data_IF_636515678560
#
_entry.id   IF_636515678560
#
_cell.length_a   1.000
_cell.length_b   1.000
_cell.length_c   1.000
_cell.angle_alpha   90.00
_cell.angle_beta   90.00
_cell.angle_gamma   90.00
#
_symmetry.space_group_name_H-M   'P 1'
#
loop_
_entity.id
_entity.type
_entity.pdbx_description
1 polymer ?
#
# COMPACT_ATOMS: atom_id res chain seq x y z
N UNK A 1 -34.08 61.52 -8.54
CA UNK A 1 -35.66 61.53 -9.58
C UNK A 1 -34.75 61.99 -10.96
N UNK A 2 -34.13 60.77 -11.63
CA UNK A 2 -34.21 60.54 -13.32
C UNK A 2 -34.05 58.98 -13.27
N UNK A 3 -34.96 58.30 -13.90
CA UNK A 3 -35.03 57.36 -14.56
C UNK A 3 -34.08 57.02 -15.88
N UNK A 4 -33.28 55.75 -15.57
CA UNK A 4 -32.71 55.46 -16.44
C UNK A 4 -32.90 54.41 -17.83
N UNK A 5 -33.19 54.44 -18.90
CA UNK A 5 -34.44 53.35 -20.10
C UNK A 5 -33.34 51.87 -19.88
N UNK A 6 -34.04 50.93 -20.00
CA UNK A 6 -34.38 49.52 -20.63
C UNK A 6 -33.66 49.01 -22.13
N UNK A 7 -32.97 49.13 -22.61
CA UNK A 7 -32.34 48.68 -23.72
C UNK A 7 -30.92 47.70 -23.54
N UNK A 8 -30.86 46.95 -24.25
CA UNK A 8 -31.42 45.91 -25.10
C UNK A 8 -30.59 44.56 -24.99
N UNK A 9 -31.36 43.71 -24.63
CA UNK A 9 -30.89 42.36 -24.82
C UNK A 9 -30.97 41.87 -26.25
N UNK A 10 -30.05 41.59 -26.84
CA UNK A 10 -30.38 40.82 -28.29
C UNK A 10 -28.99 41.35 -29.27
N UNK A 11 -27.95 40.15 -28.84
CA UNK A 11 -27.03 40.25 -29.94
C UNK A 11 -26.17 39.77 -29.61
N UNK A 12 -26.19 38.21 -28.92
CA UNK A 12 -24.59 37.41 -28.62
C UNK A 12 -25.16 35.94 -29.34
N UNK A 13 -25.61 36.14 -30.36
CA UNK A 13 -25.84 34.74 -30.61
C UNK A 13 -25.80 34.48 -32.36
N UNK A 14 -24.16 34.50 -32.32
CA UNK A 14 -23.51 34.57 -34.02
C UNK A 14 -21.86 34.77 -34.14
N UNK A 15 -21.72 34.57 -33.01
CA UNK A 15 -20.03 33.99 -33.14
C UNK A 15 -19.61 32.73 -33.30
N UNK A 16 -20.69 31.41 -32.40
CA UNK A 16 -20.12 30.36 -32.41
C UNK A 16 -19.87 29.36 -33.72
N UNK A 17 -20.58 29.70 -34.58
CA UNK A 17 -20.43 29.13 -36.13
C UNK A 17 -19.97 29.53 -36.91
N UNK A 18 -19.28 30.31 -36.87
CA UNK A 18 -17.89 30.25 -37.97
C UNK A 18 -16.38 30.16 -37.65
N UNK A 19 -16.09 29.17 -36.97
CA UNK A 19 -14.85 28.49 -36.16
C UNK A 19 -14.91 27.10 -36.60
N UNK A 20 -15.40 26.53 -36.79
CA UNK A 20 -15.77 24.86 -36.61
C UNK A 20 -15.31 24.32 -38.51
N UNK A 21 -15.37 25.46 -39.62
CA UNK A 21 -14.68 24.46 -40.98
C UNK A 21 -13.71 24.95 -41.59
N UNK A 22 -12.67 25.31 -40.52
CA UNK A 22 -11.71 25.25 -41.44
C UNK A 22 -9.80 25.06 -40.98
N UNK A 23 -10.56 23.84 -39.94
CA UNK A 23 -9.71 22.61 -38.85
C UNK A 23 -9.94 21.75 -38.76
N UNK A 24 -10.41 21.56 -40.06
CA UNK A 24 -9.96 19.92 -40.42
C UNK A 24 -8.57 19.55 -41.05
N UNK A 25 -8.43 18.53 -41.07
CA UNK A 25 -7.02 17.99 -41.16
C UNK A 25 -5.44 18.42 -40.64
N UNK A 26 -5.22 18.71 -39.24
CA UNK A 26 -4.11 17.74 -38.98
C UNK A 26 -4.19 17.42 -37.71
N UNK A 27 -4.95 16.71 -37.31
CA UNK A 27 -4.41 16.10 -35.68
C UNK A 27 -5.24 14.68 -36.10
N UNK A 28 -4.62 14.08 -36.59
CA UNK A 28 -4.34 12.60 -36.67
C UNK A 28 -3.42 12.20 -35.65
N UNK A 29 -3.63 12.80 -34.09
CA UNK A 29 -3.23 11.91 -33.25
C UNK A 29 -3.81 10.87 -32.91
N UNK A 30 -2.45 8.92 -33.22
CA UNK A 30 -3.03 8.33 -32.97
C UNK A 30 -3.09 8.56 -31.64
N UNK A 31 -3.52 6.83 -30.83
CA UNK A 31 -3.99 6.85 -29.63
C UNK A 31 -2.67 6.38 -29.37
N UNK A 32 -1.84 7.66 -28.55
CA UNK A 32 -0.70 7.31 -27.40
C UNK A 32 -1.24 5.89 -26.66
N UNK A 33 -0.32 5.01 -26.74
CA UNK A 33 -0.72 3.62 -25.99
C UNK A 33 -0.68 4.11 -25.12
N UNK A 34 -1.63 3.24 -24.12
CA UNK A 34 -2.33 3.68 -23.22
C UNK A 34 -1.44 4.01 -21.85
N UNK A 35 -2.58 4.92 -20.81
CA UNK A 35 -2.18 5.02 -19.71
C UNK A 35 -1.86 3.51 -18.96
N UNK A 36 -0.65 2.94 -18.74
CA UNK A 36 -0.52 1.76 -18.62
C UNK A 36 -1.00 1.58 -16.75
N UNK A 37 -2.57 1.33 -16.60
CA UNK A 37 -3.10 1.42 -15.40
C UNK A 37 -2.09 1.06 -14.60
N UNK A 38 -1.76 1.53 -13.48
CA UNK A 38 -0.98 1.06 -12.24
C UNK A 38 -1.26 -0.13 -11.95
N UNK A 39 -0.03 -0.70 -13.03
CA UNK A 39 -0.27 -2.43 -12.14
C UNK A 39 -0.06 -2.61 -10.70
N UNK A 40 -0.90 -2.49 -9.65
CA UNK A 40 -1.04 -2.96 -8.60
C UNK A 40 -0.22 -4.43 -8.53
N UNK A 41 0.69 -4.86 -8.10
CA UNK A 41 1.51 -5.97 -7.61
C UNK A 41 0.49 -7.04 -7.57
N UNK A 42 0.19 -8.26 -7.66
CA UNK A 42 -0.52 -9.02 -6.97
C UNK A 42 0.15 -9.42 -5.41
N UNK A 43 -0.34 -9.95 -4.45
CA UNK A 43 0.34 -10.55 -3.42
C UNK A 43 1.69 -10.97 -3.31
N UNK A 44 1.78 -12.15 -4.29
CA UNK A 44 2.61 -13.54 -4.48
C UNK A 44 3.91 -12.39 -5.46
N UNK A 45 3.37 -11.75 -6.47
CA UNK A 45 4.45 -11.05 -7.19
C UNK A 45 5.01 -9.81 -5.98
N UNK A 46 4.65 -8.91 -5.19
CA UNK A 46 5.35 -8.46 -4.03
C UNK A 46 6.80 -9.19 -3.58
N UNK A 47 6.11 -10.32 -2.82
CA UNK A 47 6.33 -11.21 -1.92
C UNK A 47 7.87 -12.07 -2.78
N UNK A 48 7.39 -12.26 -4.35
CA UNK A 48 8.79 -12.73 -5.01
C UNK A 48 9.30 -11.66 -5.53
N UNK A 49 9.48 -9.97 -5.41
CA UNK A 49 10.08 -8.98 -5.43
C UNK A 49 10.75 -9.01 -4.01
N UNK A 50 10.67 -9.28 -3.08
CA UNK A 50 11.17 -9.17 -2.17
C UNK A 50 12.27 -10.16 -2.14
N UNK A 51 12.12 -11.19 -2.55
CA UNK A 51 13.11 -12.74 -2.51
C UNK A 51 13.99 -11.74 -3.36
N UNK A 52 14.05 -11.84 -4.67
CA UNK A 52 14.79 -10.99 -5.86
C UNK A 52 15.77 -9.71 -4.80
N UNK A 53 14.90 -8.72 -4.23
CA UNK A 53 16.08 -8.11 -3.92
C UNK A 53 16.46 -8.11 -2.24
N UNK A 54 16.49 -9.13 -1.88
CA UNK A 54 17.32 -9.75 -1.06
C UNK A 54 18.53 -10.71 -1.38
N UNK A 55 18.25 -11.02 -2.43
CA UNK A 55 19.25 -12.28 -3.24
C UNK A 55 20.73 -10.69 -3.72
N UNK A 56 20.18 -9.77 -3.75
CA UNK A 56 21.51 -8.84 -4.48
C UNK A 56 22.65 -8.35 -2.99
N UNK A 57 22.27 -9.12 -1.67
CA UNK A 57 23.26 -9.04 -0.51
C UNK A 57 23.68 -10.59 -0.53
N UNK A 58 24.90 -10.02 -0.33
CA UNK A 58 25.84 -11.18 -0.04
C UNK A 58 26.19 -11.92 1.56
N UNK A 59 25.74 -10.86 2.31
CA UNK A 59 26.21 -11.35 3.87
C UNK A 59 24.78 -10.63 4.41
N UNK A 60 24.36 -10.81 5.69
CA UNK A 60 23.27 -10.62 6.78
C UNK A 60 23.45 -9.25 7.16
N UNK A 61 24.90 -8.36 7.68
CA UNK A 61 24.67 -6.70 7.80
C UNK A 61 24.06 -6.17 6.94
N UNK A 62 24.15 -6.39 5.64
CA UNK A 62 23.79 -5.79 4.46
C UNK A 62 21.65 -5.94 4.35
N UNK A 63 21.62 -7.56 4.86
CA UNK A 63 20.43 -7.50 5.13
C UNK A 63 19.66 -6.70 6.34
N UNK A 64 20.21 -7.14 7.00
CA UNK A 64 19.78 -6.27 8.23
C UNK A 64 19.34 -4.57 8.12
N UNK A 65 20.59 -4.18 7.82
CA UNK A 65 20.52 -2.76 7.17
C UNK A 65 19.58 -2.37 6.48
N UNK A 66 19.25 -3.18 5.32
CA UNK A 66 18.29 -2.74 4.11
C UNK A 66 16.92 -2.92 5.02
N UNK A 67 16.58 -4.14 5.69
CA UNK A 67 15.58 -4.48 6.59
C UNK A 67 14.82 -3.12 7.28
N UNK A 68 15.75 -2.76 8.50
CA UNK A 68 15.46 -1.66 8.91
C UNK A 68 15.37 -0.72 7.93
N UNK A 69 16.17 -0.32 7.05
CA UNK A 69 15.73 1.01 5.87
C UNK A 69 14.37 0.89 5.01
N UNK A 70 13.86 -0.43 5.23
CA UNK A 70 12.74 -0.53 4.79
C UNK A 70 11.55 -0.55 5.58
N UNK A 71 11.66 -0.61 7.25
CA UNK A 71 11.22 -0.01 8.36
C UNK A 71 11.18 1.50 8.69
N UNK A 72 12.11 2.45 8.30
CA UNK A 72 12.17 3.65 8.24
C UNK A 72 11.58 4.21 7.30
N UNK A 73 11.00 3.55 6.12
CA UNK A 73 10.38 4.44 4.95
C UNK A 73 8.54 4.31 4.83
N UNK A 74 8.28 3.14 6.31
CA UNK A 74 6.74 2.57 6.21
C UNK A 74 6.22 3.95 7.04
N UNK A 75 5.23 4.43 6.69
CA UNK A 75 4.18 5.41 6.74
C UNK A 75 4.22 5.12 8.14
N UNK A 76 4.17 6.44 8.98
CA UNK A 76 4.18 6.13 10.81
C UNK A 76 2.77 5.58 10.95
N UNK A 77 2.16 4.92 12.01
CA UNK A 77 1.17 4.87 12.30
C UNK A 77 1.02 5.95 13.41
N UNK A 78 -0.53 6.28 13.10
CA UNK A 78 -1.17 7.47 14.09
C UNK A 78 -1.14 6.84 15.62
N UNK A 79 -0.70 7.46 16.41
CA UNK A 79 -0.28 8.23 17.86
C UNK A 79 -1.40 7.49 18.45
N UNK A 80 -2.70 8.14 18.14
CA UNK A 80 -4.06 7.32 19.12
C UNK A 80 -4.53 6.39 18.49
N UNK A 81 -3.42 5.44 17.40
CA UNK A 81 -4.12 4.08 17.11
C UNK A 81 -2.72 3.03 18.45
N UNK A 82 -2.05 3.60 18.56
CA UNK A 82 -1.04 3.28 19.38
C UNK A 82 -1.57 3.06 20.80
N UNK A 83 -2.21 2.12 21.11
CA UNK A 83 -3.14 2.30 22.42
C UNK A 83 -2.72 0.40 23.14
N UNK A 84 -3.24 0.58 23.73
CA UNK A 84 -3.32 -1.13 24.97
C UNK A 84 -3.81 -2.44 23.86
N UNK A 85 -5.28 -1.46 23.91
CA UNK A 85 -6.30 -2.55 22.72
C UNK A 85 -5.46 -3.20 21.32
N UNK A 86 -4.69 -2.30 20.78
CA UNK A 86 -4.16 -2.85 19.82
C UNK A 86 -2.50 -3.52 19.98
N UNK A 87 -2.25 -3.08 20.92
CA UNK A 87 -1.44 -4.30 21.08
C UNK A 87 -1.19 -5.54 21.03
N UNK A 88 -0.24 -5.93 20.00
CA UNK A 88 -0.32 -7.45 19.33
C UNK A 88 0.56 -7.83 20.83
N UNK A 89 0.28 -8.98 21.02
CA UNK A 89 0.34 -9.94 21.77
C UNK A 89 1.37 -10.76 21.40
N UNK A 90 1.96 -11.84 22.30
CA UNK A 90 3.33 -12.19 21.56
C UNK A 90 4.64 -11.90 21.27
N UNK A 91 4.42 -10.60 21.18
CA UNK A 91 5.87 -10.01 20.95
C UNK A 91 6.49 -9.37 22.20
N UNK A 92 8.08 -9.81 21.97
CA UNK A 92 8.81 -9.08 23.33
C UNK A 92 8.94 -7.32 22.83
N UNK A 93 9.26 -7.23 21.55
CA UNK A 93 9.23 -5.77 21.78
C UNK A 93 7.53 -5.13 21.54
N UNK A 94 7.30 -3.54 21.94
CA UNK A 94 6.32 -3.05 21.82
C UNK A 94 5.68 -3.13 20.57
N UNK A 95 4.50 -3.58 19.78
CA UNK A 95 4.14 -4.06 18.42
C UNK A 95 2.90 -3.82 18.44
N UNK A 96 1.90 -2.20 17.66
CA UNK A 96 1.12 -1.77 17.76
C UNK A 96 0.42 -2.71 16.15
N UNK A 97 -0.82 -3.26 16.56
CA UNK A 97 -1.78 -3.33 14.75
C UNK A 97 -2.75 -3.10 14.96
N UNK A 98 -3.20 -2.39 13.95
CA UNK A 98 -5.13 -2.14 13.37
C UNK A 98 -5.17 -3.30 11.70
N UNK A 99 -6.07 -3.19 11.56
CA UNK A 99 -6.86 -3.59 10.34
C UNK A 99 -8.36 -2.87 10.05
N UNK A 100 -8.22 -2.16 8.68
CA UNK A 100 -9.09 -1.75 8.35
C UNK A 100 -9.51 -2.13 6.96
N UNK A 101 -10.94 -2.20 6.20
CA UNK A 101 -11.00 -2.65 5.22
C UNK A 101 -11.91 -1.50 4.32
N UNK A 102 -11.56 -0.97 3.30
CA UNK A 102 -12.04 -0.49 2.61
C UNK A 102 -13.39 -0.55 1.60
N UNK A 103 -14.37 0.55 1.29
CA UNK A 103 -14.76 0.41 0.40
C UNK A 103 -15.29 -1.19 -0.63
N UNK A 104 -13.38 -1.15 -1.19
CA UNK A 104 -13.79 -2.23 -1.84
C UNK A 104 -12.76 -3.53 -1.36
N UNK A 105 -13.32 -3.48 -0.47
CA UNK A 105 -13.40 -4.96 0.50
C UNK A 105 -11.71 -5.36 0.09
N UNK A 106 -11.14 -4.27 0.60
CA UNK A 106 -9.68 -4.15 0.70
C UNK A 106 -9.09 -4.26 1.92
N UNK A 107 -8.08 -4.79 2.48
CA UNK A 107 -7.92 -4.57 3.77
C UNK A 107 -6.77 -3.73 4.06
N UNK A 108 -6.29 -3.22 4.42
CA UNK A 108 -5.14 -2.31 4.87
C UNK A 108 -4.89 -2.30 6.08
N UNK A 109 -3.62 -2.32 6.32
CA UNK A 109 -2.81 -2.77 7.87
C UNK A 109 -2.09 -1.51 8.28
N UNK A 110 -2.11 -1.22 9.93
CA UNK A 110 -1.51 -0.07 10.20
C UNK A 110 -0.32 -0.50 11.16
N UNK A 111 0.69 -0.86 11.44
CA UNK A 111 1.54 -1.17 12.91
C UNK A 111 2.83 -0.03 12.65
N UNK A 112 3.14 -0.46 14.18
CA UNK A 112 4.28 0.31 14.81
C UNK A 112 4.88 -0.90 15.36
N UNK A 113 6.39 -0.54 15.52
CA UNK A 113 7.08 -0.96 16.66
C UNK A 113 8.29 0.08 17.15
N UNK A 114 8.51 -0.29 18.73
CA UNK A 114 9.91 0.75 18.80
C UNK A 114 11.11 0.16 18.93
N UNK A 115 11.44 -1.27 18.38
CA UNK A 115 12.29 -2.03 17.88
C UNK A 115 12.73 -1.61 16.38
N UNK A 116 13.80 -1.23 15.83
CA UNK A 116 13.96 -0.91 13.93
C UNK A 116 13.67 -2.08 13.34
N UNK A 117 14.44 -3.36 14.14
CA UNK A 117 14.53 -4.52 13.34
C UNK A 117 13.07 -5.00 12.88
N UNK A 118 11.87 -4.96 14.23
CA UNK A 118 10.78 -5.32 14.11
C UNK A 118 9.93 -4.65 12.89
N UNK A 119 10.22 -2.65 13.32
CA UNK A 119 9.63 -2.32 12.31
C UNK A 119 10.31 -2.77 10.85
N UNK A 120 11.35 -2.82 10.47
CA UNK A 120 11.60 -3.45 9.16
C UNK A 120 10.81 -5.04 8.76
N UNK A 121 10.22 -5.74 10.03
CA UNK A 121 9.82 -7.19 9.34
C UNK A 121 8.39 -6.37 9.20
N UNK A 122 8.21 -5.47 9.84
CA UNK A 122 6.18 -4.56 9.76
C UNK A 122 6.23 -4.80 8.34
N UNK A 123 7.51 -3.42 7.29
CA UNK A 123 7.52 -3.15 6.81
C UNK A 123 7.38 -4.07 5.70
N UNK A 124 7.99 -5.47 5.63
CA UNK A 124 7.99 -6.23 4.77
C UNK A 124 6.67 -7.24 4.51
N UNK A 125 6.08 -7.09 5.53
CA UNK A 125 4.55 -7.59 6.15
C UNK A 125 3.50 -7.02 5.44
N UNK A 126 3.09 -5.72 5.45
CA UNK A 126 2.49 -4.52 5.01
C UNK A 126 2.60 -4.55 3.48
N UNK A 127 3.75 -4.95 3.32
CA UNK A 127 4.55 -4.89 1.52
C UNK A 127 3.45 -5.75 0.78
N UNK A 128 3.48 -7.21 0.99
CA UNK A 128 2.92 -7.84 0.94
C UNK A 128 1.38 -8.12 0.67
N UNK A 129 1.04 -7.95 2.98
CA UNK A 129 0.03 -8.14 2.71
C UNK A 129 -1.41 -6.81 2.52
N UNK A 130 -1.06 -6.04 3.36
CA UNK A 130 -1.99 -4.30 2.69
C UNK A 130 -2.37 -4.10 1.64
N UNK A 131 -3.79 -3.61 1.68
CA UNK A 131 -4.35 -3.26 0.72
C UNK A 131 -4.73 -4.54 -0.56
N UNK A 132 -4.64 -5.50 0.01
CA UNK A 132 -5.82 -6.74 -0.52
C UNK A 132 -6.60 -7.43 -0.49
N UNK A 133 -7.70 -8.34 -0.94
CA UNK A 133 -8.65 -8.74 -0.57
C UNK A 133 -8.49 -9.62 0.46
N UNK A 134 -9.59 -10.25 1.17
CA UNK A 134 -9.32 -11.06 2.22
C UNK A 134 -8.54 -12.81 1.64
N UNK A 135 -9.46 -13.39 0.72
CA UNK A 135 -9.13 -14.40 -0.40
C UNK A 135 -7.21 -14.52 -0.65
N UNK A 136 -7.02 -12.99 -1.30
CA UNK A 136 -5.73 -12.82 -1.29
C UNK A 136 -4.43 -12.92 -0.33
N UNK A 137 -5.01 -12.41 0.61
CA UNK A 137 -4.19 -12.54 2.03
C UNK A 137 -4.09 -14.27 2.24
N UNK A 138 -5.31 -14.45 2.81
CA UNK A 138 -5.11 -16.62 2.96
C UNK A 138 -4.59 -17.05 1.95
N UNK A 139 -4.41 -16.65 0.64
CA UNK A 139 -4.17 -17.71 -0.19
C UNK A 139 -2.05 -17.75 -0.26
N UNK A 140 -2.00 -16.50 0.22
CA UNK A 140 -0.61 -16.38 0.32
C UNK A 140 -0.17 -17.19 1.05
N UNK A 141 1.39 -18.22 0.77
CA UNK A 141 2.05 -18.48 2.05
C UNK A 141 3.13 -17.57 2.74
N UNK A 142 3.47 -17.25 4.10
CA UNK A 142 4.35 -16.57 4.30
C UNK A 142 6.25 -17.07 4.04
N UNK A 143 5.89 -18.12 3.15
CA UNK A 143 7.49 -18.96 2.93
C UNK A 143 8.42 -17.83 1.75
N UNK A 144 8.45 -16.50 1.25
CA UNK A 144 9.25 -16.09 1.09
C UNK A 144 9.91 -15.21 2.42
N UNK A 145 9.56 -15.47 3.74
CA UNK A 145 10.38 -14.79 4.86
C UNK A 145 11.06 -16.35 4.95
N UNK A 146 11.03 -17.29 5.02
CA UNK A 146 12.44 -18.15 4.83
C UNK A 146 12.85 -18.44 3.73
N UNK A 147 12.75 -17.84 2.42
CA UNK A 147 13.64 -17.56 1.20
C UNK A 147 14.62 -16.55 1.35
N UNK A 148 14.89 -15.45 2.10
CA UNK A 148 15.28 -14.38 2.61
C UNK A 148 15.67 -15.10 3.52
N UNK A 149 15.51 -16.12 4.30
CA UNK A 149 16.65 -16.34 5.60
C UNK A 149 16.24 -16.10 6.60
N UNK A 150 15.13 -15.25 7.07
CA UNK A 150 15.09 -15.40 8.62
C UNK A 150 15.09 -16.35 9.42
N UNK A 151 14.25 -17.38 9.27
CA UNK A 151 14.06 -18.44 9.77
C UNK A 151 15.91 -18.62 10.51
N UNK A 152 16.03 -18.42 9.73
CA UNK A 152 17.67 -18.88 10.26
C UNK A 152 18.23 -18.06 10.96
N UNK A 153 18.13 -16.50 10.72
CA UNK A 153 19.14 -15.11 11.18
C UNK A 153 18.46 -14.42 12.42
N UNK A 154 16.74 -14.44 12.75
CA UNK A 154 16.06 -14.27 13.77
C UNK A 154 16.47 -14.88 15.14
N UNK A 155 16.75 -14.43 15.97
CA UNK A 155 16.46 -15.01 17.64
C UNK A 155 14.74 -15.86 17.18
N UNK A 156 14.68 -17.00 18.11
CA UNK A 156 13.47 -17.52 18.85
C UNK A 156 12.79 -16.34 19.21
N UNK A 157 12.47 -15.74 20.12
CA UNK A 157 11.70 -14.30 20.34
C UNK A 157 11.47 -13.62 19.32
N UNK A 158 12.12 -13.50 18.43
CA UNK A 158 11.71 -12.51 16.96
C UNK A 158 11.21 -13.10 15.79
N UNK A 159 11.24 -14.75 16.06
CA UNK A 159 10.36 -15.80 15.32
C UNK A 159 9.20 -16.34 15.41
N UNK A 160 8.87 -16.00 17.11
CA UNK A 160 7.67 -15.44 17.85
C UNK A 160 6.69 -14.70 17.03
N UNK A 161 7.07 -13.33 17.37
CA UNK A 161 6.70 -12.19 17.14
C UNK A 161 6.33 -12.06 15.82
N UNK A 162 7.42 -12.43 14.89
CA UNK A 162 6.97 -12.48 12.83
C UNK A 162 5.69 -13.19 13.03
N UNK A 163 5.48 -14.53 13.45
CA UNK A 163 4.61 -15.57 13.43
C UNK A 163 3.02 -14.88 14.00
N UNK A 164 3.60 -14.28 15.43
CA UNK A 164 2.21 -13.35 15.85
C UNK A 164 1.65 -12.44 14.86
N UNK A 165 2.49 -11.93 13.93
CA UNK A 165 1.90 -10.68 13.11
C UNK A 165 1.37 -10.98 11.98
N UNK A 166 1.92 -12.60 11.50
CA UNK A 166 1.55 -13.47 10.40
C UNK A 166 -0.04 -13.70 10.47
N UNK A 167 0.15 -14.30 11.67
CA UNK A 167 -1.64 -14.53 12.46
C UNK A 167 -2.63 -13.77 12.45
N UNK A 168 -2.20 -12.66 13.06
CA UNK A 168 -3.09 -11.19 13.23
C UNK A 168 -3.43 -10.91 11.94
N UNK A 169 -2.56 -10.70 10.79
CA UNK A 169 -2.58 -10.64 9.03
C UNK A 169 -3.84 -11.41 8.72
N UNK A 170 -3.87 -12.69 9.35
CA UNK A 170 -4.82 -13.93 8.13
C UNK A 170 -5.80 -13.64 9.23
N UNK A 171 -5.99 -13.39 10.21
CA UNK A 171 -6.81 -13.72 11.21
C UNK A 171 -7.70 -12.42 11.15
N UNK A 172 -7.47 -11.28 10.77
CA UNK A 172 -8.25 -9.73 10.15
C UNK A 172 -8.84 -10.15 8.68
N UNK A 173 -8.05 -11.12 7.97
CA UNK A 173 -8.59 -11.44 6.64
C UNK A 173 -9.69 -12.67 7.13
N UNK A 174 -9.69 -13.16 7.73
CA UNK A 174 -10.51 -14.29 8.24
C UNK A 174 -11.77 -13.82 8.74
N UNK A 175 -11.93 -12.91 9.50
CA UNK A 175 -12.93 -11.80 10.27
C UNK A 175 -13.80 -10.96 8.81
N UNK A 176 -13.08 -10.51 7.43
CA UNK A 176 -13.59 -9.81 6.76
C UNK A 176 -14.39 -10.77 5.51
N UNK A 177 -14.22 -12.26 5.34
CA UNK A 177 -14.75 -12.43 4.93
C UNK A 177 -16.41 -12.82 4.52
N UNK A 178 -16.90 -11.95 5.02
CA UNK A 178 -18.43 -12.22 5.12
C UNK A 178 -18.93 -11.70 4.05
#
# INVERSE_FOLDING_TARGET
>A
MRSLPALALGQLTNIASLAASQFGSLFSLKPTKGVQGMHINTAQQEADEIVEEFSFFDDWADRYQHLIDQGRRLTPMEAALQTVENQLKGCQSLVYFTADCDDSGRIHFSAASDAAIVQGLIALLLRVYSARTAEEILALSPDFLEKIGLDKHLSPTRKNGLASMVEAIKGAAQNNMG
#
